data_IF_243751627808
#
_entry.id   IF_243751627808
#
_cell.length_a   1.000
_cell.length_b   1.000
_cell.length_c   1.000
_cell.angle_alpha   90.00
_cell.angle_beta   90.00
_cell.angle_gamma   90.00
#
_symmetry.space_group_name_H-M   'P 1'
#
loop_
_entity.id
_entity.type
_entity.pdbx_description
1 polymer ?
#
# COMPACT_ATOMS: atom_id res chain seq x y z
N UNK A 1 -23.23 -5.11 8.03
CA UNK A 1 -21.52 -5.30 7.22
C UNK A 1 -21.11 -3.95 7.31
N UNK A 2 -19.60 -3.92 7.93
CA UNK A 2 -18.64 -2.40 7.97
C UNK A 2 -17.99 -2.14 6.75
N UNK A 3 -18.27 -1.43 6.18
CA UNK A 3 -17.44 -0.86 5.24
C UNK A 3 -15.95 -0.95 4.47
N UNK A 4 -15.37 -1.34 3.82
CA UNK A 4 -14.11 -1.75 3.01
C UNK A 4 -13.29 -0.26 3.46
N UNK A 5 -12.35 -0.67 4.95
CA UNK A 5 -11.23 0.42 5.20
C UNK A 5 -10.48 0.80 4.47
N UNK A 6 -9.91 1.40 3.45
CA UNK A 6 -8.69 2.16 2.64
C UNK A 6 -8.12 3.21 3.63
N UNK A 7 -6.42 3.29 3.69
CA UNK A 7 -5.91 4.32 3.84
C UNK A 7 -5.33 4.95 2.79
N UNK A 8 -5.47 6.61 2.98
CA UNK A 8 -5.05 7.21 1.85
C UNK A 8 -4.27 8.61 2.35
N UNK A 9 -3.30 9.11 1.52
CA UNK A 9 -2.79 10.08 1.59
C UNK A 9 -3.68 11.51 1.58
N UNK A 10 -4.01 12.01 2.76
CA UNK A 10 -4.72 13.09 2.94
C UNK A 10 -5.22 14.18 2.29
N UNK A 11 -3.92 14.74 1.42
CA UNK A 11 -3.98 15.15 0.24
C UNK A 11 -4.73 15.25 -0.83
N UNK A 12 -4.90 13.86 -0.99
CA UNK A 12 -5.83 12.88 -2.28
C UNK A 12 -7.62 13.62 -1.77
N UNK A 13 -7.10 13.49 -0.61
CA UNK A 13 -9.29 14.30 -0.20
C UNK A 13 -9.64 15.63 -0.20
N UNK A 14 -8.52 16.06 -0.89
CA UNK A 14 -8.70 17.50 -0.84
C UNK A 14 -8.32 18.71 0.21
N UNK A 15 -7.90 17.99 1.36
CA UNK A 15 -7.23 18.51 2.61
C UNK A 15 -5.94 19.29 2.35
N UNK A 16 -5.76 20.35 2.58
CA UNK A 16 -5.34 21.51 2.40
C UNK A 16 -3.83 21.09 3.26
N UNK A 17 -3.02 19.99 2.70
CA UNK A 17 -1.76 19.64 4.03
C UNK A 17 -0.80 19.80 3.39
N UNK A 18 -0.80 19.73 1.98
CA UNK A 18 0.89 19.97 1.27
C UNK A 18 1.97 21.07 2.02
N UNK A 19 3.02 20.84 1.74
CA UNK A 19 4.12 21.76 2.37
C UNK A 19 3.73 23.17 1.85
N UNK A 20 3.03 23.85 0.52
CA UNK A 20 2.49 24.44 0.08
C UNK A 20 1.15 25.24 0.65
N UNK A 21 0.37 24.64 1.49
CA UNK A 21 -0.87 24.87 1.35
C UNK A 21 -1.86 24.40 1.03
N UNK A 22 -1.88 23.76 -0.37
CA UNK A 22 -2.39 23.51 -1.35
C UNK A 22 -2.90 21.74 -0.80
N UNK A 23 -3.35 21.59 -2.00
CA UNK A 23 -4.21 19.93 -2.06
C UNK A 23 -4.05 18.99 -3.25
N UNK A 24 -3.89 18.09 -3.36
CA UNK A 24 -3.95 17.01 -5.01
C UNK A 24 -5.67 17.12 -5.35
N UNK A 25 -6.40 16.67 -4.47
CA UNK A 25 -7.98 16.31 -4.54
C UNK A 25 -7.68 15.76 -5.46
N UNK A 26 -7.92 14.15 -5.62
CA UNK A 26 -8.39 12.71 -6.83
C UNK A 26 -9.51 12.54 -7.53
N UNK A 27 -9.80 13.27 -8.57
CA UNK A 27 -11.21 12.79 -8.93
C UNK A 27 -11.42 11.36 -8.68
N UNK A 28 -10.92 10.52 -8.90
CA UNK A 28 -10.79 8.73 -9.29
C UNK A 28 -10.83 8.36 -7.65
N UNK A 29 -10.43 8.84 -6.21
CA UNK A 29 -10.61 8.53 -5.29
C UNK A 29 -11.79 9.27 -4.92
N UNK A 30 -12.18 10.77 -4.87
CA UNK A 30 -13.01 10.75 -3.96
C UNK A 30 -14.83 10.55 -5.02
N UNK A 31 -14.34 10.73 -6.01
CA UNK A 31 -15.90 10.17 -7.66
C UNK A 31 -15.84 7.86 -6.56
N UNK A 32 -15.11 7.79 -7.81
CA UNK A 32 -15.79 6.66 -8.30
C UNK A 32 -15.82 5.23 -7.43
N UNK A 33 -14.09 5.60 -6.44
CA UNK A 33 -13.57 4.69 -6.03
C UNK A 33 -14.42 5.04 -3.89
N UNK A 34 -14.79 6.30 -3.78
CA UNK A 34 -15.48 6.78 -2.48
C UNK A 34 -16.82 6.06 -2.59
N UNK A 35 -17.19 5.41 -3.38
CA UNK A 35 -18.54 4.54 -3.11
C UNK A 35 -18.38 2.94 -3.76
N UNK A 36 -17.04 2.70 -3.12
CA UNK A 36 -16.33 1.07 -2.43
C UNK A 36 -16.40 1.20 -1.28
N UNK A 37 -15.45 2.48 -1.00
CA UNK A 37 -14.39 2.24 0.08
C UNK A 37 -14.16 3.26 1.40
N UNK A 38 -14.98 3.12 2.53
CA UNK A 38 -13.95 4.54 3.47
C UNK A 38 -12.99 5.03 3.87
N UNK A 39 -13.03 6.08 3.30
CA UNK A 39 -11.23 6.51 3.60
C UNK A 39 -10.59 7.06 4.66
N UNK A 40 -9.00 6.20 5.43
CA UNK A 40 -8.72 6.49 6.55
C UNK A 40 -7.39 7.55 6.18
N UNK A 41 -7.71 9.01 6.46
CA UNK A 41 -6.99 9.46 5.80
C UNK A 41 -5.43 9.50 6.52
N UNK A 42 -4.17 9.37 5.90
CA UNK A 42 -3.13 9.97 6.94
C UNK A 42 -2.20 11.12 6.47
N UNK A 43 -1.39 12.07 6.82
CA UNK A 43 -0.75 12.75 6.26
C UNK A 43 0.57 12.71 7.17
N UNK A 44 1.67 11.61 6.78
CA UNK A 44 2.68 11.95 7.71
C UNK A 44 3.77 12.87 8.52
N UNK A 45 3.91 14.13 7.50
CA UNK A 45 4.49 15.45 7.77
C UNK A 45 3.79 15.87 8.67
N UNK A 46 2.64 16.43 8.58
CA UNK A 46 1.50 17.04 9.88
C UNK A 46 1.88 15.86 11.41
N UNK A 47 1.55 14.80 10.80
CA UNK A 47 1.39 13.83 12.00
C UNK A 47 2.48 14.00 12.74
N UNK A 48 3.78 14.32 12.33
CA UNK A 48 5.13 14.29 12.81
C UNK A 48 5.36 15.69 13.34
N UNK A 49 4.63 16.55 13.19
CA UNK A 49 4.30 17.97 13.62
C UNK A 49 4.65 19.36 13.12
N UNK A 50 4.51 19.08 11.49
CA UNK A 50 5.08 19.82 10.81
C UNK A 50 3.96 20.68 10.72
N UNK A 51 3.98 22.03 10.10
CA UNK A 51 3.05 22.60 9.84
C UNK A 51 2.42 22.96 8.54
N UNK A 52 1.20 23.64 8.40
CA UNK A 52 0.92 23.69 7.05
C UNK A 52 0.82 25.50 6.62
N UNK A 53 1.49 26.02 5.97
CA UNK A 53 2.62 25.52 5.37
C UNK A 53 4.22 25.49 5.78
N UNK A 54 5.13 24.85 5.15
CA UNK A 54 6.06 24.27 5.96
C UNK A 54 7.20 23.97 4.38
N UNK A 55 8.26 24.11 5.09
CA UNK A 55 9.38 23.88 4.44
C UNK A 55 9.30 22.94 3.39
N UNK A 56 9.64 22.51 1.70
CA UNK A 56 9.95 21.76 1.67
C UNK A 56 11.16 20.50 2.05
N UNK A 57 10.73 19.42 1.97
CA UNK A 57 11.89 18.54 2.64
C UNK A 57 11.99 17.26 1.53
N UNK A 58 13.69 16.75 1.60
CA UNK A 58 14.01 15.57 0.56
C UNK A 58 13.82 14.63 1.39
N UNK A 59 14.67 13.20 0.72
CA UNK A 59 15.21 12.22 1.08
C UNK A 59 16.77 12.52 0.90
N UNK A 60 17.64 12.33 1.79
CA UNK A 60 19.46 12.48 1.01
C UNK A 60 19.94 11.32 2.12
N UNK A 61 21.18 10.78 1.54
CA UNK A 61 21.79 9.65 2.13
C UNK A 61 21.87 8.07 1.33
N UNK A 62 22.03 7.35 1.77
CA UNK A 62 21.48 5.76 1.07
C UNK A 62 20.30 5.54 0.91
N UNK A 63 20.37 4.46 -0.57
CA UNK A 63 18.76 4.06 -0.74
C UNK A 63 18.11 2.99 0.54
N UNK A 64 19.25 2.81 1.46
CA UNK A 64 18.63 1.44 2.37
C UNK A 64 18.11 1.86 3.72
N UNK A 65 18.72 2.96 3.75
CA UNK A 65 18.09 4.16 5.16
C UNK A 65 18.43 5.63 5.13
N UNK A 66 17.62 6.56 4.17
CA UNK A 66 17.78 7.68 3.91
C UNK A 66 17.58 8.49 4.80
N UNK A 67 17.88 9.98 4.97
CA UNK A 67 17.09 10.67 5.71
C UNK A 67 16.67 11.34 5.19
N UNK A 68 15.14 12.27 6.27
CA UNK A 68 14.75 13.12 5.31
C UNK A 68 15.18 14.67 6.21
N UNK A 69 15.28 15.63 5.09
CA UNK A 69 15.77 16.47 5.57
C UNK A 69 15.19 17.92 5.19
N UNK A 70 15.02 19.02 5.09
CA UNK A 70 14.90 20.50 5.05
C UNK A 70 15.51 20.24 3.70
N UNK A 71 15.14 20.92 2.19
CA UNK A 71 16.07 21.45 1.25
C UNK A 71 16.81 22.61 1.40
N UNK A 72 16.38 23.75 2.20
CA UNK A 72 17.12 24.91 2.50
C UNK A 72 17.73 24.82 3.76
N UNK A 73 17.76 24.23 4.52
CA UNK A 73 18.39 23.86 5.73
C UNK A 73 18.62 21.94 6.17
N UNK A 74 19.42 21.71 5.25
CA UNK A 74 19.95 20.13 5.42
C UNK A 74 20.36 19.95 6.71
N UNK A 75 20.79 20.83 7.65
CA UNK A 75 20.96 20.42 8.85
C UNK A 75 19.97 20.03 9.52
N UNK A 76 19.29 20.24 9.45
CA UNK A 76 17.34 20.33 9.84
C UNK A 76 17.16 18.58 9.92
N UNK A 77 16.63 17.35 10.53
CA UNK A 77 16.91 16.28 10.42
C UNK A 77 15.53 16.20 10.84
N UNK A 78 14.60 15.86 9.74
CA UNK A 78 13.08 15.16 10.16
C UNK A 78 12.74 13.69 10.39
N UNK A 79 13.75 12.96 10.08
CA UNK A 79 14.13 11.40 9.86
C UNK A 79 13.10 11.14 11.34
N UNK A 80 13.51 11.15 12.54
CA UNK A 80 12.97 10.61 13.84
C UNK A 80 11.90 10.79 13.82
N UNK A 81 11.52 12.42 13.71
CA UNK A 81 9.85 12.77 13.63
C UNK A 81 9.11 11.88 13.23
N UNK A 82 9.29 11.81 11.58
CA UNK A 82 8.67 11.20 10.75
C UNK A 82 8.31 9.61 11.02
N UNK A 83 9.37 8.76 11.79
CA UNK A 83 9.25 7.80 12.22
C UNK A 83 9.09 7.29 13.13
N UNK A 84 8.86 8.30 14.22
CA UNK A 84 8.05 8.08 15.51
C UNK A 84 6.56 8.17 15.00
N UNK A 85 5.87 9.15 14.15
CA UNK A 85 4.61 9.27 13.62
C UNK A 85 4.41 8.10 12.98
N UNK A 86 5.69 7.62 12.19
CA UNK A 86 5.04 6.31 11.60
C UNK A 86 4.08 5.33 12.71
N UNK A 87 5.41 4.79 13.55
CA UNK A 87 5.26 4.28 14.48
C UNK A 87 3.64 4.07 15.51
N UNK A 88 3.49 5.26 16.23
CA UNK A 88 2.68 5.45 16.37
C UNK A 88 1.22 5.64 15.73
N UNK A 89 1.29 5.84 14.52
CA UNK A 89 0.17 5.60 13.71
C UNK A 89 0.26 4.63 13.43
N UNK A 90 0.91 3.55 12.75
CA UNK A 90 0.44 1.86 12.52
C UNK A 90 -0.32 0.91 13.11
N UNK A 91 -0.59 1.09 14.32
CA UNK A 91 -1.39 0.04 15.24
C UNK A 91 -3.05 0.44 14.97
N UNK A 92 -3.34 1.71 14.91
CA UNK A 92 -4.64 2.24 14.21
C UNK A 92 -4.91 1.84 12.45
N UNK A 93 -4.06 1.77 11.53
CA UNK A 93 -4.11 1.14 10.32
C UNK A 93 -4.05 -0.32 10.54
N UNK A 94 -4.45 -1.35 11.22
CA UNK A 94 -4.10 -2.14 10.97
C UNK A 94 -5.52 -3.42 10.74
N UNK A 95 -6.32 -2.36 11.09
CA UNK A 95 -7.92 -3.24 10.36
C UNK A 95 -7.81 -2.28 8.62
N UNK A 96 -6.82 -1.66 7.95
CA UNK A 96 -6.95 -1.45 6.45
C UNK A 96 -7.17 -2.58 5.72
N UNK A 97 -7.66 -2.61 4.76
CA UNK A 97 -7.72 -3.68 3.11
C UNK A 97 -6.92 -2.92 1.96
N UNK A 98 -6.83 -2.18 1.82
CA UNK A 98 -5.57 -0.81 1.07
C UNK A 98 -4.94 -0.29 1.46
N UNK A 99 -4.01 0.86 0.75
CA UNK A 99 -3.65 1.88 1.04
C UNK A 99 -3.18 2.84 -0.11
N UNK A 100 -3.62 3.71 -0.63
CA UNK A 100 -3.24 4.81 -1.94
C UNK A 100 -2.69 5.96 -1.06
N UNK A 101 -1.23 5.57 -1.64
CA UNK A 101 -0.59 6.77 -1.63
C UNK A 101 -0.82 8.12 -2.52
N UNK A 102 0.14 8.80 -2.48
CA UNK A 102 0.70 10.13 -3.31
C UNK A 102 1.97 10.05 -3.99
N UNK A 103 1.92 10.19 -5.31
CA UNK A 103 3.91 9.90 -5.40
C UNK A 103 4.47 10.78 -4.71
N UNK A 104 6.05 10.30 -5.23
CA UNK A 104 7.08 11.49 -5.21
C UNK A 104 7.32 12.31 -3.70
N UNK A 105 6.08 12.15 -3.06
CA UNK A 105 6.48 13.17 -1.66
C UNK A 105 7.98 12.13 -0.60
N UNK A 106 8.53 12.76 0.31
CA UNK A 106 9.23 12.31 0.71
C UNK A 106 8.94 11.40 2.27
N UNK A 107 7.70 11.43 2.18
CA UNK A 107 6.88 10.59 3.36
C UNK A 107 5.91 9.52 2.46
N UNK A 108 5.24 9.78 1.75
CA UNK A 108 4.23 9.06 1.13
C UNK A 108 4.37 8.10 0.07
N UNK A 109 5.57 8.78 -1.16
CA UNK A 109 5.59 8.38 -2.44
C UNK A 109 6.12 6.86 -1.93
N UNK A 110 5.20 5.93 -3.10
CA UNK A 110 5.32 4.42 -3.15
C UNK A 110 6.76 4.02 -3.77
N UNK A 111 7.08 4.27 -5.09
CA UNK A 111 7.65 3.87 -5.83
C UNK A 111 9.20 4.61 -6.25
N UNK A 112 9.17 5.75 -6.63
CA UNK A 112 10.17 6.50 -7.32
C UNK A 112 10.45 7.53 -6.53
N UNK A 113 10.76 7.85 -5.30
CA UNK A 113 11.11 8.59 -4.47
C UNK A 113 12.64 9.23 -4.00
N UNK A 114 12.51 9.92 -5.28
CA UNK A 114 14.47 10.57 -5.36
C UNK A 114 15.27 10.94 -3.81
N UNK A 115 16.30 10.22 -4.08
CA UNK A 115 17.46 10.21 -2.97
C UNK A 115 18.15 11.35 -3.42
N UNK A 116 19.03 12.55 -2.98
CA UNK A 116 19.58 12.98 -2.68
C UNK A 116 21.27 12.70 -2.07
N UNK A 117 22.55 12.79 -2.79
CA UNK A 117 23.89 12.71 -2.10
C UNK A 117 24.07 14.13 -1.15
N UNK A 118 24.96 13.93 -0.40
CA UNK A 118 25.35 15.57 0.15
C UNK A 118 25.51 16.26 -0.95
N UNK A 119 26.69 15.99 -1.78
CA UNK A 119 26.99 16.94 -2.89
C UNK A 119 25.69 17.70 -3.83
N UNK A 120 24.34 16.93 -2.96
CA UNK A 120 23.39 17.79 -3.90
C UNK A 120 22.97 16.79 -4.95
N UNK A 121 23.64 16.19 -5.68
CA UNK A 121 23.50 15.06 -7.30
C UNK A 121 22.17 13.80 -6.26
N UNK A 122 21.66 13.18 -7.12
CA UNK A 122 20.90 12.40 -7.43
C UNK A 122 21.22 10.63 -7.37
N UNK A 123 20.86 10.29 -6.02
CA UNK A 123 21.30 8.73 -6.44
C UNK A 123 20.53 8.20 -7.56
N UNK A 124 21.16 6.84 -8.24
CA UNK A 124 21.04 6.30 -9.11
C UNK A 124 19.95 5.88 -8.47
N UNK A 125 19.34 4.96 -7.96
CA UNK A 125 18.28 3.97 -7.14
C UNK A 125 17.23 4.82 -6.65
N UNK A 126 15.84 5.11 -6.94
CA UNK A 126 14.75 5.73 -6.32
C UNK A 126 14.31 4.60 -4.85
N UNK A 127 13.80 5.44 -4.18
CA UNK A 127 13.18 5.00 -2.63
C UNK A 127 11.90 5.04 -2.79
N UNK A 128 11.22 4.46 -1.76
CA UNK A 128 10.12 4.97 -1.05
C UNK A 128 10.24 5.79 0.04
N UNK A 129 9.21 6.87 0.07
CA UNK A 129 9.04 7.73 1.35
C UNK A 129 8.84 6.88 2.72
N UNK A 130 9.62 7.57 3.69
CA UNK A 130 9.66 6.80 5.02
C UNK A 130 8.47 6.38 5.72
N UNK A 131 7.43 7.09 5.57
CA UNK A 131 5.89 6.21 5.96
C UNK A 131 5.54 5.15 5.26
N UNK A 132 5.83 5.71 3.89
CA UNK A 132 5.33 3.97 2.99
C UNK A 132 6.43 2.99 3.00
N UNK A 133 7.23 3.16 3.34
CA UNK A 133 8.83 2.31 3.16
C UNK A 133 8.04 1.46 4.87
N UNK A 134 7.51 2.36 5.91
CA UNK A 134 7.60 1.76 6.83
C UNK A 134 5.84 0.76 7.25
N UNK A 135 4.60 1.34 6.47
CA UNK A 135 3.98 0.58 5.88
C UNK A 135 4.02 -0.84 5.33
N UNK A 136 4.58 -0.54 4.16
CA UNK A 136 4.61 -2.24 3.87
C UNK A 136 5.07 -3.04 4.67
N UNK A 137 6.29 -2.65 5.26
CA UNK A 137 7.69 -3.45 6.24
C UNK A 137 6.28 -4.15 7.06
N UNK A 138 5.58 -3.40 7.92
CA UNK A 138 4.93 -3.46 8.95
C UNK A 138 3.65 -4.11 8.32
N UNK A 139 2.84 -4.25 6.95
CA UNK A 139 1.95 -4.99 6.45
C UNK A 139 1.96 -5.18 4.53
N UNK A 140 3.12 -6.82 4.56
CA UNK A 140 3.51 -7.10 3.94
C UNK A 140 2.70 -7.13 2.42
N UNK A 141 1.69 -7.71 2.74
CA UNK A 141 0.28 -8.19 1.77
C UNK A 141 -0.56 -7.25 1.90
N UNK A 142 -0.30 -6.06 2.97
CA UNK A 142 -1.54 -5.03 2.34
C UNK A 142 -1.25 -4.57 1.18
N UNK A 143 -2.75 -4.32 0.32
CA UNK A 143 -2.85 -3.63 -0.85
C UNK A 143 -2.52 -2.33 -1.24
N UNK A 144 -1.26 -1.99 -1.77
CA UNK A 144 -0.76 -0.57 -1.73
C UNK A 144 -0.43 0.12 -3.59
N UNK A 145 -1.08 1.25 -3.63
CA UNK A 145 -0.69 1.76 -4.87
C UNK A 145 -0.48 3.13 -4.84
N UNK A 146 0.14 4.12 -5.87
CA UNK A 146 -0.21 5.19 -5.91
C UNK A 146 -1.37 6.16 -7.02
N UNK A 147 -1.78 6.81 -6.20
CA UNK A 147 -2.67 7.69 -6.98
C UNK A 147 -3.19 7.71 -8.50
N UNK A 148 -1.93 8.21 -9.23
CA UNK A 148 -1.70 8.62 -10.45
C UNK A 148 -1.52 7.09 -11.42
N UNK A 149 -1.33 6.18 -10.38
CA UNK A 149 -1.54 4.68 -11.28
C UNK A 149 -2.44 4.09 -11.23
N UNK A 150 -3.53 4.22 -10.66
CA UNK A 150 -4.75 3.91 -10.47
C UNK A 150 -5.55 4.54 -11.93
N UNK A 151 -5.40 5.58 -12.61
CA UNK A 151 -5.70 5.36 -13.53
C UNK A 151 -5.45 4.58 -15.19
N UNK A 152 -4.40 3.53 -14.32
CA UNK A 152 -4.64 2.52 -15.49
C UNK A 152 -5.69 1.35 -15.28
N UNK A 153 -6.29 0.77 -15.90
CA UNK A 153 -7.38 0.03 -15.40
C UNK A 153 -6.77 -1.64 -15.07
N UNK A 154 -5.59 -1.46 -15.53
CA UNK A 154 -5.45 -3.06 -15.10
C UNK A 154 -4.70 -2.82 -13.54
N UNK A 155 -3.86 -1.81 -13.42
CA UNK A 155 -3.29 -1.73 -12.44
C UNK A 155 -4.41 -1.22 -11.47
N UNK A 156 -5.80 -0.43 -11.74
CA UNK A 156 -6.72 -0.40 -10.71
C UNK A 156 -7.69 -1.84 -10.50
N UNK A 157 -7.69 -2.47 -11.81
CA UNK A 157 -8.51 -3.49 -11.35
C UNK A 157 -7.40 -4.37 -10.43
N UNK A 158 -6.37 -4.67 -10.38
CA UNK A 158 -5.71 -5.08 -9.67
C UNK A 158 -5.75 -5.10 -8.10
N UNK A 159 -5.39 -3.99 -7.95
CA UNK A 159 -5.60 -2.85 -6.60
C UNK A 159 -6.86 -3.29 -6.29
N UNK A 160 -7.91 -2.87 -6.33
CA UNK A 160 -9.68 -3.35 -6.20
C UNK A 160 -9.97 -4.95 -6.06
N UNK A 161 -9.47 -5.56 -7.01
CA UNK A 161 -9.27 -7.37 -6.79
C UNK A 161 -8.56 -7.51 -5.40
N UNK A 162 -7.36 -7.11 -5.12
CA UNK A 162 -6.90 -7.10 -4.23
C UNK A 162 -7.26 -7.06 -2.55
N UNK A 163 -8.15 -5.77 -2.92
CA UNK A 163 -8.44 -4.77 -1.52
C UNK A 163 -10.01 -5.70 -1.16
N UNK A 164 -10.91 -6.29 -2.18
CA UNK A 164 -11.55 -6.77 -1.56
C UNK A 164 -11.21 -8.44 -1.13
N UNK A 165 -10.31 -8.90 -1.97
CA UNK A 165 -9.60 -10.23 -1.46
C UNK A 165 -9.25 -10.29 0.27
N UNK A 166 -8.60 -9.15 0.56
CA UNK A 166 -8.20 -9.03 1.81
C UNK A 166 -9.46 -8.76 3.24
N UNK A 167 -10.38 -7.74 2.51
CA UNK A 167 -11.52 -7.61 3.42
C UNK A 167 -12.47 -8.70 3.67
N UNK A 168 -12.14 -10.18 2.57
CA UNK A 168 -13.49 -11.05 2.53
C UNK A 168 -12.48 -11.95 3.52
N UNK A 169 -11.24 -11.86 3.38
CA UNK A 169 -10.14 -12.62 4.16
C UNK A 169 -10.25 -12.34 5.83
N UNK A 170 -10.16 -11.36 5.75
CA UNK A 170 -10.49 -10.82 7.14
C UNK A 170 -11.76 -10.86 7.78
N UNK A 171 -12.68 -11.53 6.87
CA UNK A 171 -13.99 -12.05 7.69
C UNK A 171 -14.24 -13.32 7.99
N UNK A 172 -13.69 -13.93 6.76
CA UNK A 172 -13.45 -15.46 6.81
C UNK A 172 -12.27 -15.58 8.42
N UNK A 173 -11.17 -15.22 8.56
CA UNK A 173 -10.93 -15.17 9.83
C UNK A 173 -11.68 -15.24 11.11
N UNK A 174 -12.13 -14.10 11.21
CA UNK A 174 -13.16 -13.45 12.03
C UNK A 174 -14.40 -14.79 12.68
N UNK A 175 -14.76 -15.44 11.60
CA UNK A 175 -15.84 -16.07 11.35
C UNK A 175 -15.62 -17.77 11.51
N UNK A 176 -14.01 -17.84 11.36
CA UNK A 176 -13.85 -19.28 11.76
C UNK A 176 -13.11 -20.16 10.48
N UNK A 177 -11.90 -19.97 10.28
CA UNK A 177 -11.28 -20.84 9.21
C UNK A 177 -11.69 -22.38 8.87
N UNK A 178 -12.39 -22.58 8.03
CA UNK A 178 -12.91 -23.66 7.73
C UNK A 178 -12.33 -24.34 6.40
N UNK A 179 -12.10 -25.41 6.26
CA UNK A 179 -11.82 -26.09 4.69
C UNK A 179 -13.00 -25.98 3.45
N UNK A 180 -14.23 -25.71 3.75
CA UNK A 180 -15.14 -25.54 3.14
C UNK A 180 -15.30 -24.24 2.69
N UNK A 181 -14.90 -22.92 4.28
CA UNK A 181 -14.99 -21.61 3.90
C UNK A 181 -14.21 -21.14 2.70
N UNK A 182 -12.93 -22.32 2.92
CA UNK A 182 -11.40 -21.37 2.14
C UNK A 182 -11.94 -21.78 0.72
N UNK A 183 -12.49 -23.05 0.34
CA UNK A 183 -13.02 -23.17 -1.06
C UNK A 183 -13.80 -22.34 -1.28
N UNK A 184 -14.88 -21.95 -0.91
CA UNK A 184 -15.97 -20.51 -1.50
C UNK A 184 -15.03 -19.50 -1.26
N UNK A 185 -14.25 -19.21 -0.49
CA UNK A 185 -13.18 -17.94 -1.13
C UNK A 185 -12.34 -18.23 -2.05
N UNK A 186 -11.90 -19.62 -2.49
CA UNK A 186 -11.42 -19.82 -3.30
C UNK A 186 -12.25 -19.79 -4.75
N UNK A 187 -13.64 -19.77 -5.23
CA UNK A 187 -14.10 -20.05 -6.03
C UNK A 187 -14.76 -18.20 -6.59
N UNK A 188 -14.47 -17.47 -5.30
CA UNK A 188 -14.83 -16.00 -5.47
C UNK A 188 -13.82 -15.41 -6.72
N UNK A 189 -12.84 -16.04 -6.03
CA UNK A 189 -11.76 -15.36 -6.95
C UNK A 189 -10.91 -16.00 -8.08
N UNK A 190 -11.55 -17.31 -8.41
CA UNK A 190 -10.79 -18.13 -9.15
C UNK A 190 -11.29 -17.56 -10.94
N UNK A 191 -12.12 -17.10 -11.40
CA UNK A 191 -12.27 -16.19 -12.32
C UNK A 191 -10.85 -15.45 -12.44
N UNK A 192 -10.74 -14.23 -11.34
CA UNK A 192 -10.01 -13.65 -11.87
C UNK A 192 -8.49 -14.33 -11.98
N UNK A 193 -8.05 -14.71 -10.91
CA UNK A 193 -6.70 -15.50 -11.00
C UNK A 193 -7.14 -16.55 -12.02
N UNK A 194 -7.52 -16.93 -12.89
CA UNK A 194 -7.61 -17.87 -14.63
C UNK A 194 -6.99 -16.60 -15.53
N UNK A 195 -7.54 -15.84 -14.98
CA UNK A 195 -7.84 -14.76 -16.28
C UNK A 195 -5.97 -13.35 -15.97
N UNK A 196 -5.95 -13.81 -15.13
CA UNK A 196 -4.58 -12.94 -15.06
C UNK A 196 -2.96 -13.71 -14.87
N UNK A 197 -3.24 -15.17 -13.91
CA UNK A 197 -2.17 -15.66 -13.62
C UNK A 197 -3.08 -17.34 -13.32
N UNK A 198 -2.95 -18.26 -14.84
CA UNK A 198 -3.42 -19.76 -14.73
C UNK A 198 -2.23 -20.53 -13.86
N UNK A 199 -1.26 -20.18 -14.23
CA UNK A 199 -0.33 -21.67 -13.38
C UNK A 199 -0.83 -21.04 -12.22
N UNK A 200 -0.54 -19.74 -11.87
CA UNK A 200 -0.92 -20.04 -10.14
C UNK A 200 -2.23 -20.50 -10.06
N UNK A 201 -3.75 -20.29 -10.71
CA UNK A 201 -4.78 -20.85 -10.17
C UNK A 201 -4.52 -22.10 -9.96
N UNK A 202 -3.97 -23.13 -11.09
CA UNK A 202 -4.09 -24.69 -10.81
C UNK A 202 -2.93 -24.90 -9.76
N UNK A 203 -1.99 -23.76 -9.06
CA UNK A 203 -1.06 -24.44 -8.27
C UNK A 203 -2.41 -24.16 -6.67
N UNK A 204 -2.71 -23.19 -7.20
CA UNK A 204 -3.63 -22.60 -5.69
C UNK A 204 -4.74 -23.42 -5.39
N UNK A 205 -5.61 -24.58 -7.08
CA UNK A 205 -6.26 -25.34 -6.51
C UNK A 205 -5.73 -26.66 -6.43
N UNK A 206 -5.00 -27.26 -6.75
CA UNK A 206 -3.97 -28.20 -5.81
C UNK A 206 -4.07 -28.17 -5.02
N UNK A 207 -3.13 -27.03 -4.13
CA UNK A 207 -3.27 -26.86 -2.04
C UNK A 207 -4.73 -27.26 -2.25
N UNK A 208 -5.82 -26.79 -2.27
CA UNK A 208 -6.69 -26.99 -1.74
C UNK A 208 -7.94 -28.16 -1.99
N UNK A 209 -6.86 -29.14 -2.92
CA UNK A 209 -7.53 -30.75 -3.31
C UNK A 209 -7.58 -31.38 -2.29
N UNK A 210 -6.70 -31.52 -1.15
CA UNK A 210 -6.75 -32.31 -0.42
C UNK A 210 -7.93 -32.21 0.86
N UNK A 211 -8.23 -33.26 1.08
CA UNK A 211 -9.34 -33.18 2.56
C UNK A 211 -9.11 -33.12 3.65
N UNK A 212 -9.08 -32.17 4.06
CA UNK A 212 -9.17 -31.81 5.58
C UNK A 212 -9.95 -32.03 6.72
N UNK A 213 -9.70 -32.86 7.80
CA UNK A 213 -10.94 -32.49 8.78
C UNK A 213 -10.42 -31.43 9.57
N UNK A 214 -9.68 -30.90 9.56
CA UNK A 214 -9.19 -29.31 10.28
C UNK A 214 -8.26 -28.84 9.37
N UNK A 215 -8.61 -27.47 9.21
CA UNK A 215 -7.78 -26.80 8.20
C UNK A 215 -6.30 -26.14 8.89
N UNK A 216 -5.31 -26.51 8.61
CA UNK A 216 -3.81 -26.03 8.95
C UNK A 216 -3.82 -24.37 8.98
N UNK A 217 -3.90 -23.92 10.31
CA UNK A 217 -3.62 -22.22 9.54
C UNK A 217 -2.05 -21.57 8.96
N UNK A 218 -1.16 -22.67 9.27
CA UNK A 218 -0.40 -22.39 8.38
C UNK A 218 -0.59 -22.55 6.39
N UNK A 219 -1.03 -24.01 6.07
CA UNK A 219 -1.88 -23.77 5.18
C UNK A 219 -2.35 -22.35 4.51
N UNK A 220 -3.18 -22.60 5.32
CA UNK A 220 -4.50 -20.85 5.10
C UNK A 220 -3.51 -19.87 4.77
N UNK A 221 -2.37 -19.39 5.70
CA UNK A 221 -1.81 -18.33 5.46
C UNK A 221 -0.32 -18.65 4.36
N UNK A 222 -0.52 -19.08 3.78
CA UNK A 222 0.05 -19.74 2.55
C UNK A 222 -0.64 -19.35 1.46
N UNK A 223 -1.11 -20.27 1.57
CA UNK A 223 -2.94 -19.78 0.40
C UNK A 223 -2.70 -18.30 0.23
N UNK A 224 -3.08 -17.98 0.97
CA UNK A 224 -3.76 -16.29 0.85
C UNK A 224 -2.34 -15.97 0.54
N UNK A 225 -1.17 -15.71 0.83
CA UNK A 225 -0.12 -15.25 0.67
C UNK A 225 0.06 -15.47 -0.76
N UNK A 226 -0.23 -16.65 -1.94
CA UNK A 226 -0.08 -16.73 -2.91
C UNK A 226 -0.90 -16.34 -3.71
N UNK A 227 -2.07 -16.24 -2.82
CA UNK A 227 -3.29 -15.59 -4.15
C UNK A 227 -3.51 -14.10 -3.82
N UNK A 228 -2.77 -13.39 -3.22
CA UNK A 228 -2.33 -12.45 -3.27
C UNK A 228 -1.37 -11.23 -4.09
N UNK A 229 -0.19 -12.66 -4.17
CA UNK A 229 0.37 -12.39 -4.93
C UNK A 229 0.57 -13.14 -6.56
N UNK A 230 -0.64 -13.71 -6.66
CA UNK A 230 -1.32 -14.16 -8.15
C UNK A 230 -2.37 -13.07 -8.71
N UNK A 231 -2.81 -12.39 -7.63
CA UNK A 231 -3.84 -11.45 -8.12
C UNK A 231 -2.62 -10.06 -8.25
N UNK A 232 -1.45 -9.66 -8.02
CA UNK A 232 -0.76 -8.80 -8.50
C UNK A 232 -0.86 -8.91 -9.96
N UNK A 233 -0.69 -7.44 -10.75
CA UNK A 233 -0.49 -7.20 -12.18
C UNK A 233 1.02 -7.63 -12.48
N UNK A 234 1.14 -8.20 -13.45
CA UNK A 234 1.91 -8.85 -13.99
C UNK A 234 3.16 -7.85 -14.37
N UNK A 235 4.62 -7.63 -14.21
CA UNK A 235 5.19 -6.40 -14.13
C UNK A 235 5.13 -6.46 -15.54
N UNK A 236 5.11 -4.99 -16.07
CA UNK A 236 5.81 -4.76 -17.62
C UNK A 236 7.00 -4.77 -17.56
N UNK A 237 7.33 -5.00 -18.66
CA UNK A 237 9.57 -4.38 -18.31
C UNK A 237 9.95 -3.60 -18.22
N UNK A 238 8.98 -2.05 -17.94
CA UNK A 238 9.32 -1.31 -17.06
C UNK A 238 9.50 -1.01 -16.02
N UNK A 239 8.44 -2.15 -15.02
CA UNK A 239 8.59 -1.89 -13.65
C UNK A 239 9.79 -3.11 -12.53
N UNK A 240 9.85 -4.12 -14.25
CA UNK A 240 11.25 -4.90 -13.17
C UNK A 240 12.20 -4.22 -12.42
N UNK A 241 11.96 -3.00 -12.08
CA UNK A 241 13.32 -2.65 -11.34
C UNK A 241 12.41 -1.95 -9.39
N UNK A 242 11.65 -2.16 -9.89
CA UNK A 242 10.60 -1.66 -8.64
C UNK A 242 10.63 -2.44 -7.38
N UNK A 243 10.75 -3.97 -7.83
CA UNK A 243 10.52 -5.13 -6.82
C UNK A 243 11.64 -5.36 -5.44
#
# INVERSE_FOLDING_TARGET
MGRIKVGISSCLLGQQVRYNGGHKHSSLCNGELARYFDYVPSCPEQGAGLGVPRPAMRLQGEPEAPRAVLVEDPGHDLTEALARYAAQRMPSLAGLCGYIFIAKSPSCGLFDVKIHRPDGTLQPRASRGLFAAALVRAMPLLPVEEEGRLHDPELRQSFITRVFAWHHWQQLCREGLSAAGLQTFHLRYRASLRARNPAACEDLEQLLSKAFVQLPEALAARYFRQLMRALEPVPSATEAWQR
#
